data_IF_365295233542
#
_entry.id   IF_365295233542
#
_cell.length_a   1.000
_cell.length_b   1.000
_cell.length_c   1.000
_cell.angle_alpha   90.00
_cell.angle_beta   90.00
_cell.angle_gamma   90.00
#
_symmetry.space_group_name_H-M   'P 1'
#
loop_
_entity.id
_entity.type
_entity.pdbx_description
1 polymer ?
#
# COMPACT_ATOMS: atom_id res chain seq x y z
N UNK A 1 -23.24 -7.55 -18.04
CA UNK A 1 -23.14 -7.87 -17.07
C UNK A 1 -22.40 -7.31 -16.62
N UNK A 2 -22.44 -7.50 -14.90
CA UNK A 2 -21.54 -6.45 -14.24
C UNK A 2 -20.24 -7.00 -14.53
N UNK A 3 -19.81 -5.05 -14.08
CA UNK A 3 -18.23 -5.26 -14.33
C UNK A 3 -17.45 -5.52 -13.12
N UNK A 4 -16.41 -6.43 -13.54
CA UNK A 4 -15.28 -6.95 -12.49
C UNK A 4 -14.64 -5.74 -11.96
N UNK A 5 -14.45 -5.49 -10.62
CA UNK A 5 -13.41 -4.76 -10.32
C UNK A 5 -12.51 -5.52 -9.70
N UNK A 6 -10.76 -6.04 -10.14
CA UNK A 6 -9.88 -6.32 -9.28
C UNK A 6 -8.93 -5.12 -9.27
N UNK A 7 -9.12 -4.25 -8.68
CA UNK A 7 -7.90 -2.88 -8.72
C UNK A 7 -8.23 -2.08 -7.54
N UNK A 8 -8.43 -3.44 -6.45
CA UNK A 8 -8.90 -2.81 -5.01
C UNK A 8 -7.19 -2.03 -4.03
N UNK A 9 -5.75 -2.74 -4.73
CA UNK A 9 -4.69 -1.89 -4.29
C UNK A 9 -4.94 -0.23 -4.41
N UNK A 10 -5.38 0.05 -5.75
CA UNK A 10 -5.78 1.41 -6.30
C UNK A 10 -6.60 2.18 -4.91
N UNK A 11 -7.74 1.84 -5.17
CA UNK A 11 -8.75 2.46 -4.13
C UNK A 11 -9.92 1.38 -3.61
N UNK A 12 -10.23 1.14 -2.67
CA UNK A 12 -11.38 0.01 -2.41
C UNK A 12 -13.17 1.09 -2.63
N UNK A 13 -14.45 0.15 -3.23
CA UNK A 13 -15.47 1.19 -2.83
C UNK A 13 -15.72 1.30 -1.55
N UNK A 14 -16.26 2.15 -0.52
CA UNK A 14 -16.64 2.23 0.19
C UNK A 14 -17.93 1.55 0.80
N UNK A 15 -17.76 0.73 1.87
CA UNK A 15 -18.60 0.05 2.18
C UNK A 15 -19.68 0.43 2.71
N UNK A 16 -21.00 -0.22 2.33
CA UNK A 16 -22.83 0.55 2.38
C UNK A 16 -22.98 0.97 3.90
N UNK A 17 -22.60 0.04 5.11
CA UNK A 17 -23.17 0.43 6.30
C UNK A 17 -22.05 1.51 6.95
N UNK A 18 -20.91 1.81 6.20
CA UNK A 18 -19.84 2.33 6.49
C UNK A 18 -20.25 4.23 5.46
N UNK A 19 -20.63 3.94 4.94
CA UNK A 19 -21.54 4.97 4.04
C UNK A 19 -22.99 6.06 5.13
N UNK A 20 -23.77 4.24 5.62
CA UNK A 20 -24.57 4.91 6.53
C UNK A 20 -24.28 5.46 8.13
N UNK A 21 -22.93 4.91 8.29
CA UNK A 21 -22.60 5.33 9.63
C UNK A 21 -22.04 6.88 9.33
N UNK A 22 -21.75 7.39 8.27
CA UNK A 22 -21.15 8.77 8.31
C UNK A 22 -22.35 9.86 7.65
N UNK A 23 -23.28 9.20 7.30
CA UNK A 23 -24.46 10.35 7.03
C UNK A 23 -25.01 11.19 7.85
N UNK A 24 -24.99 10.82 9.13
CA UNK A 24 -26.06 11.42 10.60
C UNK A 24 -24.52 12.46 10.83
N UNK A 25 -23.17 12.35 10.31
CA UNK A 25 -22.30 13.70 10.70
C UNK A 25 -22.00 14.45 9.47
N UNK A 26 -22.92 15.06 8.60
CA UNK A 26 -22.91 16.17 7.58
C UNK A 26 -24.39 16.81 7.97
N UNK A 27 -25.40 16.18 8.51
CA UNK A 27 -26.30 16.96 8.84
C UNK A 27 -26.70 17.25 10.67
N UNK A 28 -27.03 15.92 10.95
CA UNK A 28 -27.18 16.23 12.53
C UNK A 28 -26.53 16.14 13.27
N UNK A 29 -25.31 15.11 13.50
CA UNK A 29 -24.06 15.59 14.00
C UNK A 29 -23.30 16.22 14.08
N UNK A 30 -23.26 17.47 13.29
CA UNK A 30 -21.98 18.24 12.34
C UNK A 30 -21.27 19.22 13.45
N UNK A 31 -21.92 19.11 14.80
CA UNK A 31 -20.99 19.94 16.21
C UNK A 31 -19.77 19.29 15.99
N UNK A 32 -18.70 20.94 16.35
CA UNK A 32 -17.41 20.47 16.59
C UNK A 32 -17.24 19.98 17.57
N UNK A 33 -16.25 19.11 17.92
CA UNK A 33 -15.57 17.99 19.02
C UNK A 33 -15.25 19.36 19.92
N UNK A 34 -14.66 20.28 19.85
CA UNK A 34 -13.85 20.96 20.44
C UNK A 34 -14.64 21.89 21.48
N UNK A 35 -16.36 22.19 20.91
CA UNK A 35 -16.67 22.64 21.60
C UNK A 35 -18.02 21.98 22.63
N UNK A 36 -17.49 22.75 23.83
CA UNK A 36 -18.41 22.21 25.29
C UNK A 36 -19.91 21.87 25.06
N UNK A 37 -20.56 21.88 24.29
CA UNK A 37 -22.07 22.27 24.57
C UNK A 37 -23.07 20.49 23.84
N UNK A 38 -23.26 20.59 23.98
CA UNK A 38 -24.07 19.18 23.59
C UNK A 38 -23.82 18.43 22.05
N UNK A 39 -23.53 19.48 21.09
CA UNK A 39 -23.58 19.18 19.84
C UNK A 39 -21.67 18.19 19.50
N UNK A 40 -20.95 19.21 20.07
CA UNK A 40 -19.45 19.29 19.76
C UNK A 40 -19.41 18.09 20.94
N UNK A 41 -19.76 17.52 21.73
CA UNK A 41 -19.40 16.37 22.96
C UNK A 41 -20.16 15.14 22.06
N UNK A 42 -21.54 14.84 21.27
CA UNK A 42 -21.65 13.94 20.74
C UNK A 42 -20.76 13.12 19.81
N UNK A 43 -20.10 14.67 18.91
CA UNK A 43 -19.09 14.19 17.79
C UNK A 43 -17.69 13.97 18.81
N UNK A 44 -17.30 14.45 19.63
CA UNK A 44 -16.43 13.92 20.23
C UNK A 44 -16.18 12.69 21.09
N UNK A 45 -17.56 11.85 21.31
CA UNK A 45 -17.64 10.56 21.78
C UNK A 45 -17.58 9.57 20.83
N UNK A 46 -17.96 10.20 19.23
CA UNK A 46 -17.51 8.91 18.32
C UNK A 46 -16.71 9.27 17.76
N UNK A 47 -16.21 10.18 17.43
CA UNK A 47 -14.71 10.09 17.43
C UNK A 47 -13.33 9.29 18.72
N UNK A 48 -13.74 9.51 19.72
CA UNK A 48 -12.99 8.26 20.76
C UNK A 48 -13.61 7.31 20.37
N UNK A 49 -14.55 6.69 20.12
CA UNK A 49 -15.07 5.15 19.69
C UNK A 49 -14.49 5.18 18.00
N UNK A 50 -14.25 5.75 17.26
CA UNK A 50 -13.65 5.62 15.82
C UNK A 50 -12.22 5.19 16.45
N UNK A 51 -11.59 6.13 17.37
CA UNK A 51 -9.93 5.86 17.40
C UNK A 51 -9.68 4.69 18.08
N UNK A 52 -10.82 4.02 18.67
CA UNK A 52 -10.68 3.17 20.12
C UNK A 52 -10.56 1.56 18.71
N UNK A 53 -11.27 1.75 17.85
CA UNK A 53 -11.84 0.58 16.53
C UNK A 53 -10.39 0.37 16.16
N UNK A 54 -9.72 1.64 15.65
CA UNK A 54 -8.25 1.86 14.95
C UNK A 54 -7.72 1.38 16.05
N UNK A 55 -7.47 1.48 16.62
CA UNK A 55 -6.52 0.77 18.21
C UNK A 55 -6.49 -0.44 18.07
N UNK A 56 -7.63 -1.30 18.11
CA UNK A 56 -7.81 -2.50 18.16
C UNK A 56 -7.44 -3.39 16.81
N UNK A 57 -7.67 -2.50 15.89
CA UNK A 57 -7.40 -3.19 14.21
C UNK A 57 -5.96 -3.39 14.27
N UNK A 58 -5.39 -1.70 15.12
CA UNK A 58 -3.73 -2.05 15.09
C UNK A 58 -3.19 -3.01 16.19
N UNK A 59 -3.59 -3.92 17.22
CA UNK A 59 -3.26 -4.10 18.41
C UNK A 59 -1.98 -3.08 19.16
N UNK A 60 -3.01 -1.77 18.93
CA UNK A 60 -1.95 -0.58 19.70
C UNK A 60 -2.10 -0.65 21.32
N UNK A 61 -1.09 -0.45 22.10
CA UNK A 61 -1.95 -0.08 23.70
C UNK A 61 -2.90 0.72 24.07
N UNK A 62 -2.85 1.91 23.59
CA UNK A 62 -3.27 3.02 24.01
C UNK A 62 -3.81 3.89 22.47
N UNK A 63 -5.54 4.12 22.79
CA UNK A 63 -5.81 5.13 21.73
C UNK A 63 -5.45 6.20 21.38
N UNK A 64 -5.01 6.88 22.69
CA UNK A 64 -3.91 7.87 22.16
C UNK A 64 -2.70 7.73 21.43
N UNK A 65 -2.03 6.24 20.76
CA UNK A 65 -1.23 6.30 20.15
C UNK A 65 -2.24 6.44 18.61
N UNK A 66 -2.91 6.61 18.16
CA UNK A 66 -4.02 6.88 17.27
C UNK A 66 -3.68 8.32 17.03
N UNK A 67 -3.30 9.07 15.93
CA UNK A 67 -3.29 10.37 15.14
C UNK A 67 -4.33 10.31 13.99
N UNK A 68 -5.05 10.88 13.97
CA UNK A 68 -5.78 10.98 12.17
C UNK A 68 -5.41 11.78 11.71
N UNK A 69 -5.62 11.78 10.42
CA UNK A 69 -4.59 12.34 9.06
C UNK A 69 -5.42 12.56 7.98
N UNK A 70 -5.14 13.07 7.15
CA UNK A 70 -6.13 13.44 5.72
C UNK A 70 -5.38 11.77 4.63
N UNK A 71 -4.28 11.57 4.86
CA UNK A 71 -4.16 10.16 3.89
C UNK A 71 -2.96 9.46 4.11
N UNK A 72 -2.45 8.32 3.71
CA UNK A 72 -1.55 7.48 4.00
C UNK A 72 0.15 8.58 4.04
N UNK A 73 0.28 9.50 2.79
CA UNK A 73 0.69 10.65 2.39
C UNK A 73 1.28 11.60 3.13
N UNK A 74 0.23 11.43 4.22
CA UNK A 74 -0.18 12.93 5.17
C UNK A 74 0.87 12.17 6.46
N UNK A 75 0.62 11.25 7.06
CA UNK A 75 1.25 9.94 7.50
C UNK A 75 2.51 9.89 7.51
N UNK A 76 2.99 9.76 6.43
CA UNK A 76 4.34 9.10 6.05
C UNK A 76 5.25 10.55 6.21
N UNK A 77 4.61 11.12 5.68
CA UNK A 77 5.37 12.50 5.29
C UNK A 77 5.70 13.15 6.71
N UNK A 78 4.86 12.95 7.80
CA UNK A 78 5.11 13.07 9.00
C UNK A 78 5.40 12.44 10.06
N UNK A 79 5.79 11.15 9.79
CA UNK A 79 6.55 10.45 10.30
C UNK A 79 7.95 10.53 9.96
N UNK A 80 8.01 10.64 8.33
CA UNK A 80 10.20 10.89 8.56
C UNK A 80 10.66 12.26 8.85
N UNK A 81 9.37 13.17 8.18
CA UNK A 81 10.03 14.79 8.75
C UNK A 81 9.59 15.21 10.20
N UNK A 82 9.29 14.38 10.98
CA UNK A 82 8.98 14.95 12.41
C UNK A 82 10.38 13.29 13.22
N UNK A 83 11.12 12.64 12.53
CA UNK A 83 11.68 11.98 12.97
C UNK A 83 13.21 13.05 12.83
N UNK A 84 13.43 13.38 12.23
CA UNK A 84 14.41 14.46 11.43
C UNK A 84 14.66 15.30 12.18
N UNK A 85 13.13 16.13 12.14
CA UNK A 85 13.25 17.67 13.46
C UNK A 85 13.19 16.72 14.87
N UNK A 86 12.86 16.38 15.72
CA UNK A 86 13.39 15.57 16.45
C UNK A 86 14.84 15.22 16.76
N UNK A 87 15.27 14.85 16.13
CA UNK A 87 16.96 14.31 15.77
C UNK A 87 17.48 15.30 15.10
N UNK A 88 18.03 16.43 15.31
CA UNK A 88 18.54 17.41 14.32
C UNK A 88 19.66 17.07 13.92
N UNK A 89 20.50 16.27 14.91
CA UNK A 89 21.55 16.11 14.76
C UNK A 89 22.32 14.71 13.96
N UNK A 90 20.85 13.99 13.93
CA UNK A 90 20.91 12.79 12.43
C UNK A 90 20.61 13.36 11.54
N UNK A 91 21.14 12.34 10.64
CA UNK A 91 20.82 13.24 8.76
C UNK A 91 20.54 11.92 7.92
N UNK A 92 20.57 11.03 8.69
CA UNK A 92 20.05 9.83 7.33
C UNK A 92 19.14 9.16 7.94
N UNK A 93 18.66 8.89 6.65
CA UNK A 93 17.14 8.28 6.40
C UNK A 93 17.73 6.26 5.89
N UNK A 94 17.12 5.64 5.91
CA UNK A 94 17.44 4.59 5.62
C UNK A 94 15.67 4.15 4.87
N UNK A 95 15.65 3.49 3.77
CA UNK A 95 14.14 3.07 3.21
C UNK A 95 14.66 1.87 2.08
N UNK A 96 13.43 1.79 0.87
CA UNK A 96 13.82 0.82 0.04
C UNK A 96 13.46 1.42 -1.25
N UNK A 97 14.12 0.80 -2.33
CA UNK A 97 13.78 1.06 -3.83
C UNK A 97 12.78 1.05 -4.25
N UNK A 98 11.92 0.16 -3.65
CA UNK A 98 10.73 -0.38 -3.89
C UNK A 98 9.14 0.61 -3.29
N UNK A 99 9.32 1.70 -2.33
CA UNK A 99 8.54 1.83 -1.52
C UNK A 99 7.29 3.01 -2.58
N UNK A 100 6.78 3.04 -1.62
CA UNK A 100 5.28 4.04 -2.83
C UNK A 100 5.87 5.26 -2.81
N UNK A 101 5.78 6.04 -4.13
CA UNK A 101 5.91 7.32 -4.34
C UNK A 101 5.59 8.66 -3.10
N UNK A 102 4.94 8.54 -2.53
CA UNK A 102 4.79 9.08 -1.01
C UNK A 102 6.06 9.46 -0.19
N UNK A 103 6.47 8.10 -0.18
CA UNK A 103 8.60 8.12 0.70
C UNK A 103 9.45 7.99 -0.50
N UNK A 104 9.54 7.63 -1.41
CA UNK A 104 10.16 7.77 -2.49
C UNK A 104 10.88 9.76 -2.77
N UNK A 105 9.29 10.43 -3.52
CA UNK A 105 10.07 11.50 -3.46
C UNK A 105 9.75 12.61 -2.43
N UNK A 106 9.57 12.11 -1.48
CA UNK A 106 10.32 12.72 0.17
C UNK A 106 11.79 12.78 0.55
N UNK A 107 11.81 10.66 0.22
CA UNK A 107 13.73 10.78 0.14
C UNK A 107 14.56 11.45 -0.89
N UNK A 108 14.01 11.70 -1.72
CA UNK A 108 14.47 12.50 -2.96
C UNK A 108 14.49 13.78 -2.93
N UNK A 109 13.27 14.72 -2.07
CA UNK A 109 14.02 16.01 -1.76
C UNK A 109 14.41 16.14 -0.84
N UNK A 110 14.34 15.14 0.62
CA UNK A 110 15.46 15.30 1.47
C UNK A 110 16.76 15.23 0.95
N UNK A 111 17.46 14.08 -0.15
CA UNK A 111 18.66 14.35 -0.14
C UNK A 111 18.87 15.02 -0.86
N UNK A 112 18.10 16.20 -2.22
CA UNK A 112 18.45 17.51 -2.25
C UNK A 112 18.59 18.46 -1.74
N UNK A 113 18.42 18.66 0.03
CA UNK A 113 18.33 18.92 1.34
C UNK A 113 19.48 18.85 2.10
N UNK A 114 20.53 18.04 1.72
CA UNK A 114 21.80 17.73 2.17
C UNK A 114 21.99 16.46 3.35
N UNK A 115 20.21 15.60 3.16
CA UNK A 115 20.13 14.75 4.01
C UNK A 115 20.71 13.56 3.23
N UNK A 116 21.44 12.05 3.92
CA UNK A 116 21.78 11.35 4.04
C UNK A 116 20.55 9.90 3.47
N UNK A 117 20.10 9.72 2.33
CA UNK A 117 19.34 8.60 1.95
C UNK A 117 19.72 7.36 1.28
N UNK A 118 19.75 6.13 2.43
CA UNK A 118 20.16 4.68 1.82
C UNK A 118 18.58 4.20 1.54
N UNK A 119 18.59 3.92 0.51
CA UNK A 119 17.76 2.82 -0.67
C UNK A 119 18.17 1.29 -0.56
N UNK A 120 17.09 0.79 0.26
CA UNK A 120 17.84 -0.23 0.19
C UNK A 120 17.35 -1.69 -0.81
N UNK A 121 18.33 -2.18 -1.91
CA UNK A 121 17.88 -3.17 -2.85
C UNK A 121 17.11 -3.77 -2.57
N UNK A 122 16.23 -4.77 -3.29
CA UNK A 122 15.64 -6.06 -3.45
C UNK A 122 15.92 -7.04 -4.37
N UNK A 123 15.66 -8.37 -3.89
CA UNK A 123 15.99 -9.46 -5.60
C UNK A 123 15.00 -9.62 -6.15
N UNK A 124 15.03 -10.31 -6.98
CA UNK A 124 13.91 -10.51 -8.22
C UNK A 124 12.52 -11.40 -7.63
N UNK A 125 12.90 -11.50 -6.32
CA UNK A 125 11.13 -11.56 -5.48
C UNK A 125 11.05 -10.36 -4.76
N UNK A 126 11.38 -9.97 -4.98
CA UNK A 126 11.19 -8.65 -4.12
C UNK A 126 11.74 -8.34 -2.51
N UNK A 127 12.47 -9.57 -1.79
CA UNK A 127 12.71 -9.19 -0.70
C UNK A 127 14.18 -8.61 -0.60
N UNK A 128 14.19 -7.69 0.85
CA UNK A 128 15.54 -7.58 1.11
C UNK A 128 16.72 -8.23 1.95
N UNK A 129 17.79 -7.68 1.67
CA UNK A 129 18.53 -8.53 2.58
C UNK A 129 19.16 -7.50 4.04
N UNK A 130 18.73 -8.58 4.90
CA UNK A 130 18.61 -8.14 6.77
C UNK A 130 19.84 -7.93 7.06
N UNK A 131 20.91 -8.55 6.44
CA UNK A 131 22.93 -8.25 6.60
C UNK A 131 22.84 -6.92 6.15
N UNK A 132 22.55 -6.34 4.93
CA UNK A 132 22.95 -5.72 4.48
C UNK A 132 21.88 -4.09 5.23
N UNK A 133 20.83 -4.52 5.56
CA UNK A 133 20.08 -3.44 5.96
C UNK A 133 20.69 -3.57 8.03
N UNK A 134 21.06 -4.43 8.48
CA UNK A 134 21.90 -4.31 9.53
C UNK A 134 23.20 -3.52 9.42
N UNK A 135 23.96 -3.70 8.49
CA UNK A 135 25.20 -2.89 8.23
C UNK A 135 25.08 -1.35 7.93
N UNK A 136 24.33 -1.17 7.69
CA UNK A 136 23.46 0.52 8.00
C UNK A 136 22.75 1.06 8.87
N UNK A 137 22.35 0.85 9.85
CA UNK A 137 22.54 0.81 11.21
C UNK A 137 23.19 1.69 12.03
N UNK A 138 23.58 3.08 11.71
CA UNK A 138 24.99 3.77 12.33
C UNK A 138 24.15 4.69 13.72
N UNK A 139 24.77 5.12 13.83
CA UNK A 139 24.29 6.24 15.32
C UNK A 139 23.51 7.78 14.43
N UNK A 140 24.35 8.22 13.24
CA UNK A 140 23.53 8.87 12.02
C UNK A 140 22.25 8.93 11.78
N UNK A 141 21.88 7.92 12.03
CA UNK A 141 20.35 7.74 10.91
C UNK A 141 19.01 8.04 12.28
N UNK A 142 18.55 8.88 11.57
CA UNK A 142 17.57 9.34 12.54
C UNK A 142 16.23 8.34 12.31
N UNK A 143 15.47 8.13 11.28
CA UNK A 143 14.84 7.10 11.02
C UNK A 143 14.51 6.41 10.11
N UNK A 144 14.15 4.87 10.04
CA UNK A 144 13.91 4.02 9.40
C UNK A 144 12.57 3.90 8.78
N UNK A 145 12.17 4.10 7.53
CA UNK A 145 10.94 4.10 6.61
C UNK A 145 10.69 2.99 5.60
N UNK A 146 10.27 1.95 5.82
CA UNK A 146 10.02 0.61 4.97
C UNK A 146 8.52 0.10 4.98
N UNK A 147 8.56 0.17 3.77
CA UNK A 147 6.73 -0.47 3.86
C UNK A 147 6.31 -1.73 4.03
N UNK A 148 5.24 -1.96 4.76
CA UNK A 148 5.26 -3.23 5.08
C UNK A 148 4.46 -4.65 4.19
N UNK A 149 4.30 -4.10 3.19
CA UNK A 149 3.90 -4.77 1.41
C UNK A 149 3.63 -4.15 0.80
N UNK A 150 4.50 -4.57 -0.27
CA UNK A 150 4.50 -3.85 -1.90
C UNK A 150 2.81 -3.68 -2.58
N UNK A 151 2.76 -2.58 -3.09
CA UNK A 151 1.47 -2.13 -3.28
C UNK A 151 1.36 -2.98 -4.92
N UNK A 152 2.72 -3.40 -5.69
CA UNK A 152 2.20 -3.91 -6.78
C UNK A 152 2.48 -5.45 -6.81
N UNK A 153 3.53 -5.84 -6.27
CA UNK A 153 3.78 -7.50 -5.68
C UNK A 153 2.75 -8.46 -4.86
N UNK A 154 2.32 -7.41 -4.00
CA UNK A 154 2.04 -8.00 -2.40
C UNK A 154 3.33 -8.64 -1.70
N UNK A 155 4.17 -8.38 -1.91
CA UNK A 155 5.43 -9.07 -1.12
C UNK A 155 5.37 -8.39 0.21
N UNK A 156 5.68 -9.25 1.44
CA UNK A 156 5.93 -8.85 2.54
C UNK A 156 7.20 -8.54 3.06
N UNK A 157 7.37 -7.70 3.36
CA UNK A 157 8.51 -7.33 4.10
C UNK A 157 8.54 -7.87 5.92
N UNK A 158 9.92 -8.06 6.10
CA UNK A 158 10.12 -8.62 7.76
C UNK A 158 10.20 -7.58 8.97
N UNK A 159 9.03 -6.37 8.83
CA UNK A 159 9.09 -5.45 9.53
C UNK A 159 9.39 -5.73 10.90
N UNK A 160 9.12 -7.11 11.36
CA UNK A 160 8.79 -6.77 13.05
C UNK A 160 10.67 -7.02 13.36
N UNK A 161 11.02 -7.87 12.56
CA UNK A 161 12.68 -7.74 13.01
C UNK A 161 13.18 -6.43 12.81
N UNK A 162 12.92 -6.17 11.24
CA UNK A 162 13.70 -4.66 11.02
C UNK A 162 13.10 -4.05 11.94
N UNK A 163 12.20 -3.93 12.23
CA UNK A 163 12.04 -2.70 13.72
C UNK A 163 12.72 -2.99 14.83
N UNK A 164 12.99 -4.50 15.32
CA UNK A 164 14.08 -4.73 16.96
C UNK A 164 15.38 -4.46 16.65
N UNK A 165 15.39 -4.67 14.98
CA UNK A 165 17.33 -4.44 15.04
C UNK A 165 17.02 -2.60 15.35
N UNK A 166 16.28 -1.88 14.72
CA UNK A 166 16.73 -0.57 14.47
C UNK A 166 16.28 -0.22 16.22
N UNK A 167 15.42 -0.64 17.11
CA UNK A 167 15.25 -0.50 18.24
C UNK A 167 16.77 -0.34 19.27
N UNK A 168 17.05 -1.98 18.91
CA UNK A 168 18.72 -2.34 19.74
C UNK A 168 19.53 -0.89 19.41
N UNK A 169 19.24 -0.87 18.31
CA UNK A 169 20.38 0.18 17.71
C UNK A 169 20.19 1.96 18.21
N UNK A 170 18.80 2.09 18.88
CA UNK A 170 18.30 3.02 19.31
C UNK A 170 17.72 4.20 18.03
N UNK A 171 17.15 3.78 16.95
CA UNK A 171 17.16 4.20 15.74
C UNK A 171 15.37 4.23 15.40
N UNK A 172 14.97 5.25 15.31
CA UNK A 172 13.45 5.08 15.00
C UNK A 172 12.51 4.62 13.52
N UNK A 173 11.88 3.83 14.11
CA UNK A 173 11.16 2.92 13.13
C UNK A 173 10.13 3.20 12.34
N UNK A 174 9.57 3.45 11.33
CA UNK A 174 8.44 3.61 10.76
C UNK A 174 8.21 2.67 9.76
N UNK A 175 7.03 2.30 9.46
CA UNK A 175 6.40 1.99 8.49
C UNK A 175 5.23 2.50 7.55
N UNK A 176 5.44 2.13 6.20
CA UNK A 176 3.68 2.29 5.31
C UNK A 176 3.25 1.03 5.19
N UNK A 177 2.51 1.10 5.99
CA UNK A 177 1.12 -0.44 6.45
C UNK A 177 0.08 -0.36 5.60
N UNK A 178 -0.04 0.39 4.93
CA UNK A 178 -1.04 0.95 4.07
C UNK A 178 -1.65 0.01 3.22
N UNK A 179 -1.29 -0.86 2.43
CA UNK A 179 -1.55 -2.37 2.29
C UNK A 179 -1.46 -3.77 2.75
N UNK A 180 -1.45 -3.21 4.21
CA UNK A 180 -1.13 -4.61 5.08
C UNK A 180 -2.16 -4.64 6.33
N UNK A 181 -2.56 -3.17 6.21
CA UNK A 181 -3.44 -3.24 7.40
C UNK A 181 -4.85 -3.98 6.83
N UNK A 182 -5.70 -4.50 7.76
CA UNK A 182 -6.95 -5.27 7.23
C UNK A 182 -6.53 -6.55 6.96
N UNK A 183 -5.16 -6.70 6.42
CA UNK A 183 -5.20 -8.07 5.37
C UNK A 183 -4.00 -8.78 6.29
N UNK A 184 -2.71 -8.33 7.12
CA UNK A 184 -2.12 -9.25 8.24
C UNK A 184 -2.85 -8.56 9.17
N UNK A 185 -2.09 -9.72 10.12
CA UNK A 185 -2.45 -9.44 11.51
C UNK A 185 -1.74 -8.49 12.25
N UNK A 186 -1.86 -7.37 12.71
CA UNK A 186 -0.82 -6.38 13.34
C UNK A 186 -1.10 -6.47 15.14
N UNK A 187 0.28 -6.50 15.85
CA UNK A 187 0.18 -6.03 17.50
C UNK A 187 1.42 -5.70 17.74
N UNK A 188 0.67 -4.03 17.71
CA UNK A 188 1.87 -2.83 18.04
C UNK A 188 2.32 -2.60 19.36
N UNK A 189 1.34 -3.71 19.97
CA UNK A 189 1.89 -3.41 21.24
C UNK A 189 3.03 -4.05 22.00
N UNK A 190 3.36 -5.54 21.66
CA UNK A 190 4.25 -6.67 21.41
C UNK A 190 5.20 -6.56 20.27
N UNK A 191 5.32 -5.03 19.62
CA UNK A 191 6.13 -5.05 18.17
C UNK A 191 7.74 -3.66 19.03
N UNK A 192 8.35 -3.88 18.19
CA UNK A 192 9.32 -2.36 18.27
C UNK A 192 8.97 -1.51 17.34
N UNK A 193 8.05 -1.72 16.80
CA UNK A 193 7.37 -0.41 15.47
C UNK A 193 7.62 0.99 16.39
N UNK A 194 7.91 2.08 16.04
CA UNK A 194 8.01 3.51 16.41
C UNK A 194 6.70 3.88 15.85
N UNK A 195 6.22 4.25 14.50
CA UNK A 195 5.11 4.63 13.32
C UNK A 195 4.75 3.72 12.39
N UNK A 196 3.50 3.68 12.30
CA UNK A 196 3.04 3.13 11.09
C UNK A 196 1.96 4.49 10.50
N UNK A 197 1.62 4.00 9.07
CA UNK A 197 1.07 4.63 8.22
C UNK A 197 0.09 3.74 7.77
N UNK A 198 -1.56 4.47 7.80
CA UNK A 198 -2.55 3.71 6.98
C UNK A 198 -3.19 4.84 6.32
N UNK A 199 -4.14 4.20 5.21
CA UNK A 199 -4.91 5.36 4.51
C UNK A 199 -6.49 4.43 4.26
N UNK A 200 -7.47 4.86 4.87
CA UNK A 200 -9.09 4.50 4.83
C UNK A 200 -9.18 3.89 3.60
N UNK A 201 -9.25 4.46 2.37
CA UNK A 201 -9.65 3.81 1.28
C UNK A 201 -9.58 2.71 0.82
N UNK A 202 -7.83 2.36 1.38
CA UNK A 202 -7.62 0.91 1.54
C UNK A 202 -8.37 0.03 2.29
N UNK A 203 -9.39 0.86 3.45
CA UNK A 203 -9.91 -0.87 4.16
C UNK A 203 -11.25 -0.49 4.09
N UNK A 204 -11.83 0.03 2.22
CA UNK A 204 -13.47 0.57 2.11
C UNK A 204 -14.22 1.26 3.21
N UNK A 205 -13.13 2.44 4.09
CA UNK A 205 -13.57 3.57 4.24
C UNK A 205 -13.11 4.80 3.02
N UNK A 206 -14.21 5.87 3.37
CA UNK A 206 -13.80 7.21 2.45
C UNK A 206 -11.95 7.01 2.47
N UNK A 207 -12.24 8.11 1.49
CA UNK A 207 -10.69 9.04 0.89
C UNK A 207 -10.69 10.29 1.92
N UNK A 208 -9.69 10.90 2.37
CA UNK A 208 -9.56 11.79 2.67
C UNK A 208 -9.40 11.63 4.59
N UNK A 209 -8.67 10.38 4.92
CA UNK A 209 -8.52 10.02 6.03
C UNK A 209 -7.77 9.17 5.95
N UNK A 210 -6.57 9.17 6.84
CA UNK A 210 -5.44 8.16 7.02
C UNK A 210 -5.11 8.29 8.96
N UNK A 211 -4.72 7.61 9.09
CA UNK A 211 -3.89 7.18 10.58
C UNK A 211 -2.74 7.43 10.52
N UNK A 212 -1.98 7.88 11.18
CA UNK A 212 -0.88 7.81 12.18
C UNK A 212 -0.50 7.60 13.05
N UNK A 213 -0.35 5.90 13.41
CA UNK A 213 0.04 5.45 14.62
C UNK A 213 1.72 5.91 15.46
N UNK A 214 1.84 6.63 16.47
CA UNK A 214 2.66 6.95 16.86
C UNK A 214 2.66 6.54 18.66
N UNK A 215 3.82 5.48 18.50
CA UNK A 215 3.73 4.55 19.93
C UNK A 215 4.31 5.91 20.85
N UNK A 216 3.79 5.67 22.10
CA UNK A 216 3.85 6.34 23.01
C UNK A 216 5.25 6.53 24.10
N UNK A 217 5.97 7.20 23.80
CA UNK A 217 7.25 7.93 24.18
C UNK A 217 7.63 8.28 23.18
N UNK A 218 7.78 7.93 22.09
CA UNK A 218 8.30 8.29 20.55
C UNK A 218 8.28 9.48 20.89
N UNK A 219 9.63 10.33 20.24
CA UNK A 219 10.24 11.87 20.23
C UNK A 219 9.32 12.16 18.44
N UNK A 220 8.59 13.56 18.82
CA UNK A 220 7.43 14.14 17.82
C UNK A 220 7.46 15.22 17.64
N UNK A 221 7.32 15.87 16.42
CA UNK A 221 7.18 16.93 16.06
C UNK A 221 6.33 17.17 15.17
N UNK A 222 5.27 17.84 15.38
CA UNK A 222 3.76 17.63 14.31
C UNK A 222 4.26 18.72 13.06
N UNK A 223 3.78 17.88 11.81
CA UNK A 223 4.19 18.65 10.36
C UNK A 223 2.84 19.54 10.41
N UNK A 224 1.50 19.55 10.73
CA UNK A 224 0.68 20.48 10.74
C UNK A 224 0.75 21.50 12.18
N UNK A 225 0.65 22.32 12.28
CA UNK A 225 0.54 23.35 13.65
C UNK A 225 -0.01 24.24 13.45
N UNK A 226 -1.53 24.59 14.34
CA UNK A 226 -2.31 25.10 14.35
C UNK A 226 -2.94 25.00 15.73
N UNK A 227 -4.33 24.42 15.84
CA UNK A 227 -5.05 24.22 17.39
C UNK A 227 -4.60 23.30 17.78
N UNK A 228 -5.29 22.53 19.15
CA UNK A 228 -5.10 21.64 20.00
C UNK A 228 -5.47 19.97 19.71
N UNK A 229 -6.04 19.70 18.09
CA UNK A 229 -6.76 19.08 17.79
C UNK A 229 -5.63 17.70 18.04
N UNK A 230 -6.17 16.70 17.74
CA UNK A 230 -4.93 15.34 18.09
C UNK A 230 -4.29 15.64 18.85
N UNK A 231 -4.71 16.06 20.12
CA UNK A 231 -3.31 16.41 21.16
C UNK A 231 -2.65 17.40 20.96
N UNK A 232 -2.69 18.34 19.83
CA UNK A 232 -1.69 19.38 19.38
C UNK A 232 -0.54 18.45 18.39
N UNK A 233 -0.87 17.17 18.20
CA UNK A 233 -0.02 16.56 17.54
C UNK A 233 -0.13 16.58 15.78
N UNK A 234 -1.61 16.74 15.52
CA UNK A 234 -2.04 17.38 14.09
C UNK A 234 -2.73 18.59 14.07
N UNK A 235 -2.65 19.84 13.46
CA UNK A 235 -3.79 20.79 13.97
C UNK A 235 -5.14 20.74 12.92
N UNK A 236 -5.65 21.13 12.76
CA UNK A 236 -7.21 21.39 11.60
C UNK A 236 -8.38 20.57 12.75
N UNK A 237 -9.49 21.10 12.29
CA UNK A 237 -10.83 20.65 12.80
C UNK A 237 -10.83 19.26 11.64
N UNK A 238 -11.40 18.35 12.36
CA UNK A 238 -11.44 17.04 12.42
C UNK A 238 -12.53 16.72 11.68
N UNK A 239 -12.06 15.92 10.47
CA UNK A 239 -12.84 15.54 9.75
C UNK A 239 -13.87 14.13 9.76
N UNK A 240 -15.18 14.59 11.05
CA UNK A 240 -15.69 13.55 12.15
C UNK A 240 -16.34 12.55 10.84
N UNK A 241 -17.09 12.59 9.72
CA UNK A 241 -17.77 11.75 9.23
C UNK A 241 -16.84 10.52 8.67
N UNK A 242 -15.51 11.44 8.37
CA UNK A 242 -14.74 10.30 7.36
C UNK A 242 -13.87 9.29 8.73
N UNK A 243 -13.54 9.76 9.63
CA UNK A 243 -12.70 9.49 10.86
C UNK A 243 -13.76 8.42 11.62
N UNK A 244 -15.11 9.05 11.43
CA UNK A 244 -16.28 7.84 11.92
C UNK A 244 -15.93 6.52 11.01
N UNK A 245 -16.29 6.97 9.93
CA UNK A 245 -16.34 6.31 8.69
C UNK A 245 -15.24 4.88 8.92
N UNK A 246 -14.01 5.71 9.29
CA UNK A 246 -12.94 4.82 9.35
C UNK A 246 -12.67 3.78 10.74
N UNK A 247 -13.34 4.69 11.93
CA UNK A 247 -13.65 3.50 12.96
C UNK A 247 -14.50 2.22 12.76
N UNK A 248 -15.44 2.29 11.63
CA UNK A 248 -16.48 1.09 11.01
C UNK A 248 -15.50 0.69 10.43
N UNK A 249 -15.14 1.10 9.43
CA UNK A 249 -14.31 0.07 8.63
C UNK A 249 -12.93 -0.71 9.38
N UNK A 250 -12.54 -0.07 10.47
CA UNK A 250 -11.48 -0.86 11.42
C UNK A 250 -12.27 -2.05 12.11
N UNK A 251 -13.39 -2.02 12.61
CA UNK A 251 -14.46 -3.23 12.94
C UNK A 251 -14.30 -4.44 11.93
N UNK A 252 -15.30 -3.76 10.51
CA UNK A 252 -14.95 -4.99 9.92
C UNK A 252 -13.71 -5.65 9.06
N UNK A 253 -12.82 -4.75 8.90
CA UNK A 253 -11.52 -5.37 8.69
C UNK A 253 -10.79 -6.30 9.72
N UNK A 254 -11.31 -6.22 11.22
CA UNK A 254 -10.77 -7.52 11.90
C UNK A 254 -11.68 -8.22 12.15
N UNK A 255 -13.70 -8.00 11.34
CA UNK A 255 -14.39 -9.20 11.23
C UNK A 255 -14.08 -10.42 9.95
N UNK A 256 -13.55 -9.42 8.81
CA UNK A 256 -13.48 -10.12 7.49
C UNK A 256 -11.72 -10.96 7.42
N UNK A 257 -10.56 -10.25 8.77
CA UNK A 257 -9.65 -10.89 8.60
C UNK A 257 -9.10 -12.55 8.00
N UNK A 258 -10.16 -13.36 8.75
CA UNK A 258 -9.89 -14.79 8.63
C UNK A 258 -10.65 -14.74 6.96
N UNK A 259 -11.71 -14.19 6.81
CA UNK A 259 -11.88 -14.37 5.12
C UNK A 259 -11.07 -13.90 4.26
N UNK A 260 -9.94 -12.64 4.67
CA UNK A 260 -9.01 -12.01 3.35
C UNK A 260 -8.14 -13.27 3.32
N UNK A 261 -7.81 -13.81 4.36
CA UNK A 261 -6.52 -14.86 4.60
C UNK A 261 -7.04 -16.34 4.02
N UNK A 262 -8.34 -16.81 3.93
CA UNK A 262 -8.88 -17.99 3.22
C UNK A 262 -9.30 -17.72 1.73
N UNK A 263 -10.50 -16.98 1.88
CA UNK A 263 -11.38 -17.10 0.71
C UNK A 263 -10.45 -16.40 -0.24
N UNK A 264 -10.51 -15.02 -0.14
CA UNK A 264 -9.86 -13.93 -0.34
C UNK A 264 -8.32 -14.59 -1.60
N UNK A 265 -8.00 -15.13 -0.82
CA UNK A 265 -6.44 -15.79 -0.84
C UNK A 265 -6.53 -17.38 -2.06
N UNK A 266 -7.70 -17.51 -1.30
CA UNK A 266 -8.31 -18.98 -2.96
C UNK A 266 -8.42 -18.89 -4.14
N UNK A 267 -9.39 -17.28 -4.04
CA UNK A 267 -9.80 -17.11 -5.39
C UNK A 267 -8.54 -16.15 -6.10
N UNK A 268 -7.76 -15.85 -5.31
CA UNK A 268 -6.37 -15.02 -6.04
C UNK A 268 -5.89 -16.20 -6.62
N UNK A 269 -5.31 -17.21 -5.61
CA UNK A 269 -4.52 -18.52 -5.69
C UNK A 269 -5.20 -19.23 -7.13
N UNK A 270 -6.51 -19.18 -7.64
CA UNK A 270 -7.49 -19.35 -8.34
C UNK A 270 -7.39 -19.09 -9.83
N UNK A 271 -7.48 -17.70 -9.37
CA UNK A 271 -7.08 -16.49 -10.92
C UNK A 271 -5.49 -17.13 -11.46
N UNK A 272 -4.80 -16.73 -10.35
CA UNK A 272 -3.46 -17.18 -11.18
C UNK A 272 -3.25 -18.52 -11.63
N UNK A 273 -3.32 -19.59 -10.99
CA UNK A 273 -3.01 -20.90 -11.95
C UNK A 273 -3.97 -21.07 -12.85
N UNK A 274 -5.26 -20.63 -12.74
CA UNK A 274 -5.86 -20.75 -14.33
C UNK A 274 -5.68 -19.76 -15.52
N UNK A 275 -4.90 -18.87 -15.04
CA UNK A 275 -4.41 -17.77 -16.19
C UNK A 275 -3.06 -18.25 -16.64
N UNK A 276 -2.23 -18.84 -15.58
CA UNK A 276 -1.18 -19.15 -15.97
C UNK A 276 -1.00 -20.76 -16.77
N UNK A 277 -1.87 -21.70 -16.17
CA UNK A 277 -2.02 -23.42 -17.30
C UNK A 277 -2.46 -22.70 -18.74
N UNK A 278 -3.20 -21.97 -18.91
CA UNK A 278 -3.38 -21.49 -20.54
C UNK A 278 -2.57 -20.21 -21.42
N UNK A 279 -1.57 -19.14 -20.58
CA UNK A 279 -1.32 -18.08 -21.04
C UNK A 279 0.36 -18.69 -21.07
N UNK A 280 1.02 -18.94 -22.12
CA UNK A 280 2.85 -19.58 -21.97
C UNK A 280 3.34 -17.88 -22.23
N UNK A 281 4.63 -17.84 -21.70
CA UNK A 281 5.18 -16.67 -21.16
C UNK A 281 4.46 -15.97 -20.48
N UNK A 282 3.87 -16.29 -19.80
CA UNK A 282 3.66 -15.56 -18.26
C UNK A 282 3.87 -16.20 -16.52
N UNK A 283 4.09 -15.26 -15.87
CA UNK A 283 4.51 -15.75 -14.59
C UNK A 283 3.93 -14.36 -13.89
N UNK A 284 4.40 -15.25 -12.46
CA UNK A 284 3.73 -14.22 -11.30
C UNK A 284 5.11 -13.35 -10.91
N UNK A 285 5.29 -12.28 -10.84
CA UNK A 285 6.15 -11.12 -10.24
C UNK A 285 5.88 -11.10 -8.63
N UNK A 286 7.04 -10.67 -8.08
CA UNK A 286 6.96 -10.89 -6.09
C UNK A 286 7.50 -12.06 -5.64
N UNK A 287 6.66 -11.84 -4.34
CA UNK A 287 7.35 -14.12 -3.51
C UNK A 287 5.97 -14.57 -3.59
N UNK A 288 5.98 -15.42 -4.47
CA UNK A 288 4.87 -16.69 -4.01
C UNK A 288 4.37 -17.23 -2.84
N UNK A 289 5.61 -17.29 -1.66
CA UNK A 289 5.76 -17.49 -0.33
C UNK A 289 4.73 -16.52 0.46
N UNK A 290 5.81 -15.58 0.30
CA UNK A 290 5.43 -14.36 1.74
C UNK A 290 4.50 -12.97 1.00
N UNK A 291 3.36 -13.39 0.69
CA UNK A 291 2.77 -12.13 -0.11
C UNK A 291 1.32 -11.48 0.82
N UNK A 292 0.63 -10.55 0.65
CA UNK A 292 -0.48 -9.98 0.79
C UNK A 292 -1.69 -11.57 0.18
N UNK A 293 -2.79 -11.61 0.53
CA UNK A 293 -3.98 -12.38 -0.38
C UNK A 293 -4.62 -11.99 -0.86
N UNK A 294 -4.69 -10.93 -0.98
CA UNK A 294 -5.24 -10.39 -2.11
C UNK A 294 -4.63 -9.65 -3.75
N UNK A 295 -4.04 -10.27 -3.75
CA UNK A 295 -2.51 -9.43 -4.41
C UNK A 295 -2.05 -10.51 -5.41
N UNK A 296 -2.48 -10.76 -7.15
CA UNK A 296 -2.10 -11.35 -8.18
C UNK A 296 -1.13 -9.93 -9.18
N UNK A 297 0.42 -9.98 -9.36
CA UNK A 297 0.58 -9.61 -10.46
C UNK A 297 1.47 -10.48 -11.35
N UNK A 298 0.87 -10.20 -12.40
CA UNK A 298 1.69 -11.41 -13.27
C UNK A 298 2.27 -10.37 -14.73
N UNK A 299 2.91 -11.23 -15.03
CA UNK A 299 3.97 -10.28 -16.22
C UNK A 299 3.76 -11.38 -17.89
N UNK A 300 3.21 -10.96 -18.56
CA UNK A 300 2.90 -11.31 -19.72
C UNK A 300 3.82 -10.68 -20.78
N UNK A 301 4.99 -11.47 -21.26
CA UNK A 301 6.13 -11.46 -21.85
C UNK A 301 5.57 -11.12 -23.45
N UNK A 302 6.20 -10.08 -24.09
CA UNK A 302 6.39 -9.59 -25.15
C UNK A 302 4.93 -8.73 -25.87
N UNK A 303 4.28 -8.01 -24.80
CA UNK A 303 2.97 -7.37 -25.15
C UNK A 303 2.99 -5.99 -23.93
N UNK A 304 2.72 -5.06 -23.74
CA UNK A 304 2.48 -3.65 -23.31
C UNK A 304 0.81 -4.38 -22.51
N UNK A 305 1.59 -3.73 -20.94
CA UNK A 305 0.54 -4.27 -20.07
C UNK A 305 -1.39 -2.88 -20.09
N UNK A 306 -0.75 -1.84 -20.51
CA UNK A 306 -1.57 -0.61 -20.98
C UNK A 306 -2.74 -1.10 -21.64
N UNK A 307 -2.05 -2.11 -23.19
CA UNK A 307 -2.95 -2.77 -23.96
C UNK A 307 -3.61 -3.44 -23.69
N UNK A 308 -3.57 -4.64 -22.56
CA UNK A 308 -3.97 -5.68 -21.71
C UNK A 308 -5.06 -4.87 -21.14
N UNK A 309 -4.93 -3.89 -20.27
CA UNK A 309 -5.64 -3.37 -19.43
C UNK A 309 -6.80 -2.63 -20.30
N UNK A 310 -6.53 -1.79 -21.34
CA UNK A 310 -7.47 -1.29 -22.36
C UNK A 310 -8.43 -2.37 -22.96
N UNK A 311 -8.08 -3.41 -23.40
CA UNK A 311 -8.88 -4.61 -24.05
C UNK A 311 -9.92 -5.28 -22.68
N UNK A 312 -9.34 -5.57 -21.17
CA UNK A 312 -10.08 -5.88 -20.24
C UNK A 312 -10.91 -4.67 -19.90
N UNK A 313 -10.78 -3.88 -20.02
CA UNK A 313 -11.75 -2.55 -19.49
C UNK A 313 -12.80 -2.56 -20.95
N UNK A 314 -12.86 -2.99 -22.00
CA UNK A 314 -14.10 -3.09 -22.97
C UNK A 314 -14.66 -4.33 -22.40
N UNK A 315 -14.29 -5.34 -22.07
CA UNK A 315 -15.17 -6.46 -21.41
C UNK A 315 -15.40 -6.52 -20.25
N UNK A 316 -15.63 -5.04 -19.58
CA UNK A 316 -15.76 -4.76 -18.36
C UNK A 316 -14.96 -5.45 -16.99
N UNK A 317 -13.59 -5.64 -17.34
CA UNK A 317 -12.99 -6.08 -16.35
C UNK A 317 -11.72 -4.95 -15.84
N UNK A 318 -11.35 -4.21 -14.48
CA UNK A 318 -10.80 -3.24 -13.92
C UNK A 318 -9.60 -3.94 -13.36
N UNK A 319 -8.56 -3.73 -13.64
CA UNK A 319 -7.18 -4.13 -13.57
C UNK A 319 -6.19 -2.73 -13.50
N UNK A 320 -4.98 -3.16 -13.51
CA UNK A 320 -4.02 -1.80 -12.83
C UNK A 320 -2.31 -2.64 -13.86
N UNK A 321 -1.89 -1.68 -14.19
CA UNK A 321 -0.36 -2.17 -14.23
C UNK A 321 0.22 -2.02 -13.18
N UNK A 322 -0.04 -1.94 -12.06
CA UNK A 322 0.45 -1.25 -10.64
C UNK A 322 1.10 -0.04 -10.62
N UNK A 323 1.41 0.38 -11.90
CA UNK A 323 2.15 1.94 -11.53
C UNK A 323 1.14 3.45 -11.89
N UNK A 324 0.42 3.05 -11.38
CA UNK A 324 -1.44 4.12 -11.81
C UNK A 324 -0.89 5.49 -11.20
N UNK A 325 0.11 5.67 -10.71
CA UNK A 325 0.16 7.23 -10.20
C UNK A 325 1.21 8.05 -11.58
N UNK A 326 1.73 6.83 -12.07
CA UNK A 326 2.85 7.59 -13.47
C UNK A 326 2.30 6.97 -14.80
N UNK A 327 0.86 7.00 -15.26
CA UNK A 327 -0.02 6.72 -16.16
C UNK A 327 0.68 8.19 -17.52
N UNK A 328 1.36 7.60 -18.29
CA UNK A 328 2.02 8.71 -19.24
C UNK A 328 3.40 8.17 -19.00
N UNK A 329 3.76 7.67 -18.84
CA UNK A 329 5.64 6.64 -18.53
C UNK A 329 5.53 5.66 -19.45
N UNK A 330 6.46 6.12 -20.29
CA UNK A 330 7.33 5.22 -21.46
C UNK A 330 7.72 3.80 -20.33
N UNK A 331 8.40 4.36 -19.00
CA UNK A 331 9.14 3.33 -18.68
C UNK A 331 7.79 2.40 -17.56
N UNK A 332 8.76 0.97 -17.47
CA UNK A 332 8.17 0.19 -16.33
C UNK A 332 8.23 0.80 -15.13
N UNK A 333 7.31 0.03 -14.18
CA UNK A 333 7.47 0.59 -12.88
C UNK A 333 8.66 0.40 -12.49
N UNK A 334 9.13 1.00 -11.48
CA UNK A 334 10.24 1.46 -10.61
C UNK A 334 10.52 -0.04 -9.79
N UNK A 335 9.12 -0.32 -9.63
CA UNK A 335 8.90 -1.89 -8.38
C UNK A 335 9.84 -3.31 -9.35
N UNK A 336 9.56 -2.85 -10.69
CA UNK A 336 9.93 -4.09 -11.76
C UNK A 336 11.05 -3.70 -12.14
N UNK A 337 11.49 -2.80 -12.07
CA UNK A 337 12.92 -2.49 -12.62
C UNK A 337 14.12 -3.03 -11.16
N UNK A 338 13.61 -2.69 -10.41
CA UNK A 338 14.01 -2.62 -8.71
C UNK A 338 14.14 -4.60 -8.61
N UNK A 339 13.43 -5.15 -9.11
CA UNK A 339 13.76 -6.13 -9.36
C UNK A 339 14.15 -7.40 -10.08
N UNK A 340 15.03 -6.57 -11.27
CA UNK A 340 15.47 -6.80 -12.36
C UNK A 340 14.81 -7.87 -13.19
N UNK A 341 13.55 -7.53 -13.47
CA UNK A 341 12.67 -7.97 -13.89
C UNK A 341 12.71 -7.40 -15.57
N UNK A 342 12.86 -8.75 -16.42
CA UNK A 342 13.45 -8.86 -17.64
C UNK A 342 12.46 -7.41 -18.49
N UNK A 343 13.49 -6.57 -19.12
CA UNK A 343 12.32 -5.72 -20.01
C UNK A 343 10.98 -6.34 -20.36
N UNK A 344 11.36 -7.58 -21.31
CA UNK A 344 10.40 -7.69 -22.17
C UNK A 344 9.04 -8.41 -21.14
N UNK A 345 8.81 -8.55 -19.91
CA UNK A 345 8.13 -8.83 -19.16
C UNK A 345 7.74 -7.89 -18.12
N UNK A 346 8.61 -6.63 -17.71
CA UNK A 346 8.21 -5.33 -16.85
C UNK A 346 7.29 -4.77 -17.27
N UNK A 347 7.19 -4.39 -18.74
CA UNK A 347 6.14 -3.30 -19.33
C UNK A 347 4.52 -4.31 -20.00
N UNK A 348 4.84 -5.15 -19.60
CA UNK A 348 3.29 -6.00 -19.90
C UNK A 348 2.94 -6.94 -18.35
N UNK A 349 3.40 -6.33 -17.80
CA UNK A 349 3.05 -6.73 -16.07
C UNK A 349 1.82 -5.92 -15.28
N UNK A 350 0.95 -7.22 -15.10
CA UNK A 350 -0.69 -6.59 -14.64
C UNK A 350 -1.29 -7.00 -13.18
N UNK A 351 -1.47 -6.15 -12.48
CA UNK A 351 -1.89 -6.27 -11.11
C UNK A 351 -3.65 -6.41 -10.98
N UNK A 352 -3.55 -7.95 -10.53
CA UNK A 352 -4.97 -8.04 -10.46
C UNK A 352 -5.16 -7.88 -8.57
N UNK A 353 -6.09 -7.15 -8.18
CA UNK A 353 -6.48 -6.83 -6.70
C UNK A 353 -7.26 -7.27 -6.43
N UNK A 354 -7.47 -8.44 -5.14
CA UNK A 354 -9.06 -8.62 -4.97
C UNK A 354 -9.54 -8.08 -3.92
N UNK A 355 -10.75 -8.48 -3.58
CA UNK A 355 -11.37 -7.91 -2.07
C UNK A 355 -11.92 -8.72 -1.54
N UNK A 356 -12.11 -8.62 -0.32
CA UNK A 356 -13.58 -9.13 0.32
C UNK A 356 -15.25 -9.61 -0.87
N UNK A 357 -15.75 -8.99 -1.40
CA UNK A 357 -16.56 -8.38 -2.12
C UNK A 357 -16.32 -9.41 -3.15
N UNK A 358 -15.05 -10.03 -4.00
CA UNK A 358 -14.80 -10.74 -5.12
C UNK A 358 -15.38 -12.08 -5.20
N UNK A 359 -15.84 -12.65 -6.38
CA UNK A 359 -16.85 -13.72 -6.36
C UNK A 359 -16.26 -14.42 -7.17
N UNK A 360 -16.17 -16.03 -7.17
CA UNK A 360 -15.95 -17.16 -7.80
C UNK A 360 -16.11 -16.64 -9.59
N UNK A 361 -17.63 -16.33 -9.72
CA UNK A 361 -18.09 -16.27 -10.69
C UNK A 361 -17.01 -14.90 -11.59
N UNK A 362 -16.94 -14.10 -10.98
CA UNK A 362 -15.61 -13.00 -11.41
C UNK A 362 -14.30 -13.61 -11.76
N UNK A 363 -13.98 -14.23 -10.72
CA UNK A 363 -12.26 -15.00 -11.07
C UNK A 363 -12.52 -15.34 -12.07
N UNK A 364 -13.65 -16.54 -12.66
CA UNK A 364 -13.54 -17.25 -13.50
C UNK A 364 -14.17 -16.77 -15.08
N UNK A 365 -14.69 -15.46 -15.03
CA UNK A 365 -14.42 -14.78 -16.09
C UNK A 365 -13.34 -14.34 -16.39
N UNK A 366 -12.91 -13.34 -15.26
CA UNK A 366 -11.40 -13.02 -15.79
C UNK A 366 -10.06 -14.09 -16.77
N UNK A 367 -10.58 -15.13 -15.87
CA UNK A 367 -9.46 -16.11 -16.22
C UNK A 367 -9.75 -16.71 -17.76
N UNK A 368 -11.47 -16.24 -17.63
CA UNK A 368 -11.85 -16.83 -19.51
C UNK A 368 -11.33 -15.87 -20.37
N UNK A 369 -11.73 -14.57 -20.19
CA UNK A 369 -11.16 -13.59 -20.39
C UNK A 369 -9.94 -12.76 -21.03
N UNK A 370 -9.10 -13.27 -20.37
CA UNK A 370 -7.65 -12.73 -20.26
C UNK A 370 -6.83 -13.50 -21.36
N UNK A 371 -6.49 -14.69 -21.67
CA UNK A 371 -6.05 -15.51 -22.55
C UNK A 371 -6.36 -14.81 -24.11
N UNK A 372 -7.45 -14.49 -24.45
CA UNK A 372 -7.37 -14.49 -25.85
C UNK A 372 -7.36 -13.00 -25.92
N UNK A 373 -7.39 -12.10 -24.97
CA UNK A 373 -6.52 -10.87 -25.23
C UNK A 373 -5.12 -10.43 -24.98
N UNK A 374 -4.59 -11.54 -24.27
CA UNK A 374 -3.11 -11.95 -24.44
C UNK A 374 -2.70 -12.21 -26.00
N UNK A 375 -3.56 -13.65 -26.63
CA UNK A 375 -3.01 -13.97 -28.22
C UNK A 375 -3.56 -13.08 -29.13
N UNK A 376 -4.55 -12.34 -28.94
CA UNK A 376 -4.78 -11.44 -29.67
C UNK A 376 -3.49 -10.26 -29.84
N UNK A 377 -3.16 -9.57 -28.83
CA UNK A 377 -1.67 -8.85 -28.69
C UNK A 377 -0.56 -9.01 -29.08
N UNK A 378 -0.43 -10.40 -28.73
CA UNK A 378 0.72 -11.22 -29.68
C UNK A 378 0.74 -11.13 -30.81
N UNK A 379 -0.25 -11.26 -31.63
CA UNK A 379 -0.29 -11.33 -32.86
C UNK A 379 -0.14 -9.87 -33.48
N UNK A 380 0.23 -9.19 -32.94
CA UNK A 380 0.32 -7.64 -33.28
C UNK A 380 1.53 -7.09 -32.94
N UNK A 381 2.38 -8.07 -31.71
CA UNK A 381 3.71 -7.68 -31.66
C UNK A 381 4.70 -7.70 -32.18
N UNK A 382 5.65 -7.12 -32.80
CA UNK A 382 6.91 -7.33 -33.64
C UNK A 382 7.51 -8.54 -32.51
N UNK A 383 7.71 -8.44 -31.84
CA UNK A 383 8.53 -9.82 -30.95
C UNK A 383 7.96 -10.94 -30.83
N UNK A 384 6.70 -11.43 -31.23
CA UNK A 384 6.24 -12.73 -31.45
C UNK A 384 5.84 -13.19 -32.75
N UNK A 385 6.27 -14.67 -32.83
CA UNK A 385 5.73 -15.06 -34.97
C UNK A 385 4.83 -16.62 -34.17
N UNK A 386 4.15 -16.36 -34.92
CA UNK A 386 3.41 -17.89 -35.05
C UNK A 386 2.92 -18.13 -33.24
N UNK A 387 3.32 -19.45 -32.76
CA UNK A 387 3.24 -19.70 -31.08
C UNK A 387 4.09 -19.38 -30.22
N UNK A 388 5.16 -18.43 -30.98
CA UNK A 388 6.58 -17.97 -29.61
C UNK A 388 7.07 -16.88 -29.93
N UNK A 389 7.76 -16.59 -29.21
CA UNK A 389 9.08 -15.45 -29.77
C UNK A 389 9.60 -15.38 -30.65
N UNK A 390 10.09 -14.28 -31.42
CA UNK A 390 10.89 -14.21 -32.34
C UNK A 390 12.37 -14.56 -31.91
N UNK A 391 12.97 -15.35 -32.78
CA UNK A 391 14.78 -15.37 -31.94
C UNK A 391 15.56 -14.07 -31.20
N UNK A 392 15.99 -14.19 -30.56
CA UNK A 392 16.49 -13.54 -29.53
C UNK A 392 16.44 -11.98 -29.44
N UNK A 393 14.99 -11.85 -29.23
CA UNK A 393 13.94 -10.72 -28.29
C UNK A 393 14.85 -9.86 -27.74
N UNK A 394 15.18 -10.55 -26.26
CA UNK A 394 16.43 -9.96 -25.47
C UNK A 394 17.40 -8.81 -25.50
N UNK A 395 17.76 -8.85 -26.91
CA UNK A 395 19.12 -7.89 -27.69
C UNK A 395 17.86 -6.61 -28.80
N UNK A 396 16.42 -7.18 -28.97
CA UNK A 396 15.91 -5.87 -29.46
C UNK A 396 15.04 -5.30 -28.39
N UNK A 397 15.36 -5.62 -27.50
CA UNK A 397 14.58 -4.95 -25.91
C UNK A 397 15.65 -4.27 -25.10
N UNK A 398 16.92 -4.67 -25.13
CA UNK A 398 17.91 -4.24 -24.39
C UNK A 398 17.65 -2.27 -24.54
N UNK A 399 17.38 -1.83 -23.66
CA UNK A 399 17.07 -0.43 -23.65
C UNK A 399 18.80 0.38 -23.68
N UNK A 400 19.26 0.99 -24.61
CA UNK A 400 20.52 1.18 -24.45
C UNK A 400 20.23 2.79 -23.70
N UNK A 401 20.36 2.48 -22.10
CA UNK A 401 20.67 3.20 -21.23
C UNK A 401 21.58 4.15 -21.53
N UNK A 402 21.81 5.10 -21.65
CA UNK A 402 23.24 6.39 -21.81
C UNK A 402 23.01 7.04 -21.10
#
# INVERSE_FOLDING_TARGET
>A
MADVYLDNNATTRVDDEIVQAMLPFFTEQFGNPSSLHSFGNQVGMALKKARQSVQKLLGAEHDSEIVFTSCGTESDSTAILSALKAQPERKTVITTVVEHPAVLSLCDYLASEGYTVHKLPVDKKGRLDLEHYASLLTDDVAVVSVMWANNETGTLFPIEEMARLADDAGIMFHTDAVQAVGKVPIDLKNSSIHMLSLSGHKLHAPKGVGVLYLRRGTRFRPLLRGGHQERGRRAGTENAASIIGLGVAAERALQFMEHENTEVKRLRDKLEAGILAVVPHAFVTGDPDNRLPNTANIAFEYIEGEAILLLLNKVGIAASSGSACTSGSLEPSHVMRAMDIPYTAAHGTVRFSLSRYTTEEEIDRVIREVPPIVAQLRKLSPYWSGNGPVEDPGKAFAPVYG
#
